data_IF_021650721531
#
_entry.id   IF_021650721531
#
_cell.length_a   1.000
_cell.length_b   1.000
_cell.length_c   1.000
_cell.angle_alpha   90.00
_cell.angle_beta   90.00
_cell.angle_gamma   90.00
#
_symmetry.space_group_name_H-M   'P 1'
#
loop_
_entity.id
_entity.type
_entity.pdbx_description
1 polymer ?
2 water ?
#
# COMPACT_ATOMS: atom_id res chain seq x y z
N UNK A 1 -1.40 -7.10 -3.29
CA UNK A 1 -0.57 -5.82 -3.27
C UNK A 1 -1.43 -4.65 -3.05
N UNK A 2 -0.82 -3.52 -2.69
CA UNK A 2 -1.58 -2.29 -2.51
C UNK A 2 -0.55 -1.18 -2.67
N UNK A 3 -0.34 -0.78 -3.94
CA UNK A 3 0.84 0.01 -4.28
C UNK A 3 0.47 1.49 -4.37
N UNK A 4 0.10 2.04 -3.21
CA UNK A 4 -0.30 3.43 -3.11
C UNK A 4 -0.11 3.83 -1.64
N UNK A 5 0.46 4.99 -1.33
CA UNK A 5 0.67 5.33 0.08
C UNK A 5 -0.57 5.34 0.90
N UNK A 6 -1.73 5.59 0.30
CA UNK A 6 -2.98 5.58 1.04
C UNK A 6 -3.32 4.20 1.58
N UNK A 7 -2.68 3.16 1.04
CA UNK A 7 -2.84 1.81 1.57
C UNK A 7 -2.30 1.67 3.00
N UNK A 8 -1.45 2.60 3.43
CA UNK A 8 -1.02 2.60 4.82
C UNK A 8 -0.31 1.32 5.17
N UNK A 9 -0.76 0.61 6.23
CA UNK A 9 -0.06 -0.61 6.63
C UNK A 9 -0.10 -1.72 5.59
N UNK A 10 -0.98 -1.63 4.60
CA UNK A 10 -1.09 -2.61 3.55
C UNK A 10 -0.11 -2.36 2.40
N UNK A 11 0.69 -1.30 2.45
CA UNK A 11 1.50 -0.92 1.29
C UNK A 11 2.39 -2.06 0.82
N UNK A 12 2.33 -2.34 -0.46
CA UNK A 12 3.18 -3.34 -1.08
C UNK A 12 3.06 -3.15 -2.60
N UNK A 13 4.18 -3.28 -3.28
CA UNK A 13 4.24 -3.16 -4.72
C UNK A 13 4.88 -4.37 -5.38
N UNK A 14 5.10 -4.21 -6.70
#
# INVERSE_FOLDING_TARGET
ICCNPACGPKYSCX
#
